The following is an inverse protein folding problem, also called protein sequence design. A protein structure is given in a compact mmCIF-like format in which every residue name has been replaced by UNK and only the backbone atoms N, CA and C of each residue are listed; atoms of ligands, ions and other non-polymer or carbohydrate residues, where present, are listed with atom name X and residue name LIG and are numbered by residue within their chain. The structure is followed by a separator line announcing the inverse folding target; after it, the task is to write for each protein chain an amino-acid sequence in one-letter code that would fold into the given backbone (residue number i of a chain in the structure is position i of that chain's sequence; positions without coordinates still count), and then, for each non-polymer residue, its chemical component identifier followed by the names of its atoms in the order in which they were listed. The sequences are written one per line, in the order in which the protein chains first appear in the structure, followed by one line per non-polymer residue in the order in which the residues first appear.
data_IF_574953777532
#
_entry.id   IF_574953777532
#
_cell.length_a   1.000
_cell.length_b   1.000
_cell.length_c   1.000
_cell.angle_alpha   90.00
_cell.angle_beta   90.00
_cell.angle_gamma   90.00
#
_symmetry.space_group_name_H-M   'P 1'
#
loop_
_entity.id
_entity.type
_entity.pdbx_description
1 polymer ?
#
# COMPACT_ATOMS: atom_id res chain seq x y z
N UNK A 1 -1.30 12.11 -16.56
CA UNK A 1 -0.33 12.89 -15.60
C UNK A 1 -0.04 11.59 -14.55
N UNK A 2 0.76 11.07 -14.27
CA UNK A 2 1.38 9.56 -13.47
C UNK A 2 1.51 10.08 -12.05
N UNK A 3 1.24 9.58 -11.03
CA UNK A 3 1.35 9.74 -9.62
C UNK A 3 1.99 9.00 -9.24
N UNK A 4 2.52 8.83 -7.67
CA UNK A 4 3.14 7.99 -7.00
C UNK A 4 2.62 8.14 -5.95
N UNK A 5 2.04 7.12 -5.31
CA UNK A 5 1.67 6.89 -3.55
C UNK A 5 2.75 5.91 -2.67
N UNK A 6 2.65 6.67 -1.82
CA UNK A 6 3.84 6.61 -0.49
C UNK A 6 3.03 6.35 0.24
N UNK A 7 3.45 5.24 1.06
CA UNK A 7 1.94 4.11 2.04
C UNK A 7 2.99 3.90 3.66
N UNK A 8 3.00 4.68 4.43
CA UNK A 8 3.81 4.29 5.42
C UNK A 8 2.85 3.65 6.56
N UNK A 9 3.31 2.91 6.60
CA UNK A 9 2.87 1.60 7.90
C UNK A 9 3.41 1.06 8.88
N UNK A 10 3.46 1.73 10.15
CA UNK A 10 3.87 0.55 11.20
C UNK A 10 3.34 -0.74 11.93
N UNK A 11 3.72 -1.89 11.15
CA UNK A 11 3.37 -3.26 11.41
C UNK A 11 3.26 -3.10 13.20
N UNK A 12 2.65 -3.89 13.84
CA UNK A 12 2.67 -4.69 15.51
C UNK A 12 3.64 -5.92 15.27
N UNK A 13 4.23 -5.84 16.91
CA UNK A 13 5.58 -6.99 16.62
C UNK A 13 4.45 -7.90 16.73
N UNK A 14 5.34 -9.22 15.82
CA UNK A 14 4.22 -10.14 16.00
C UNK A 14 3.71 -10.31 14.81
N UNK A 15 3.12 -9.49 14.14
CA UNK A 15 2.24 -9.43 13.18
C UNK A 15 2.81 -9.19 11.57
N UNK A 16 4.07 -9.19 11.78
CA UNK A 16 5.09 -9.57 10.54
C UNK A 16 4.50 -10.23 9.37
N UNK A 17 4.23 -11.24 9.70
CA UNK A 17 3.92 -12.72 8.52
C UNK A 17 2.32 -12.45 8.22
N UNK A 18 1.37 -12.14 8.85
CA UNK A 18 0.09 -12.00 8.91
C UNK A 18 0.21 -11.08 7.33
N UNK A 19 0.87 -9.66 7.70
CA UNK A 19 0.52 -8.82 7.18
C UNK A 19 1.12 -8.41 5.66
N UNK A 20 2.49 -9.60 5.57
CA UNK A 20 3.42 -9.99 4.28
C UNK A 20 2.18 -10.75 3.87
N UNK A 21 1.68 -11.44 4.28
CA UNK A 21 0.07 -12.53 3.63
C UNK A 21 -0.56 -11.56 2.89
N UNK A 22 -1.34 -10.33 3.66
CA UNK A 22 -2.36 -9.26 3.36
C UNK A 22 -1.30 -8.68 1.90
N UNK A 23 -0.19 -8.22 2.43
CA UNK A 23 0.29 -7.29 1.37
C UNK A 23 0.30 -7.76 -0.38
N UNK A 24 0.45 -8.94 -0.27
CA UNK A 24 0.48 -10.15 -1.22
C UNK A 24 -0.84 -9.90 -2.14
N UNK A 25 -1.49 -10.22 -1.53
CA UNK A 25 -2.93 -10.21 -1.59
C UNK A 25 -3.55 -8.99 -1.97
N UNK A 26 -3.39 -7.60 -1.94
CA UNK A 26 -2.82 -6.24 -2.16
C UNK A 26 -1.83 -6.19 -3.98
N UNK A 27 -0.80 -6.78 -3.09
CA UNK A 27 -0.12 -6.48 -4.92
C UNK A 27 -0.80 -7.08 -5.92
N UNK A 28 -1.10 -8.46 -5.36
CA UNK A 28 -1.50 -9.11 -6.67
C UNK A 28 -2.97 -8.43 -7.47
N UNK A 29 -3.53 -7.57 -6.69
CA UNK A 29 -5.11 -6.49 -6.93
C UNK A 29 -4.36 -5.74 -7.60
N UNK A 30 -3.63 -4.56 -7.22
CA UNK A 30 -2.82 -3.82 -7.95
C UNK A 30 -2.34 -4.04 -9.42
N UNK A 31 -1.28 -4.81 -9.56
CA UNK A 31 -0.70 -5.81 -10.73
C UNK A 31 -1.55 -5.39 -12.04
N UNK A 32 -3.14 -5.89 -11.70
CA UNK A 32 -4.16 -6.45 -12.53
C UNK A 32 -5.01 -5.43 -12.36
N UNK A 33 -4.96 -3.84 -12.09
CA UNK A 33 -5.37 -2.98 -12.11
C UNK A 33 -5.33 -1.97 -12.83
N UNK A 34 -6.16 -1.52 -14.30
CA UNK A 34 -6.24 -0.39 -15.07
C UNK A 34 -5.08 0.33 -14.48
N UNK A 35 -4.44 1.02 -15.15
CA UNK A 35 -3.42 1.94 -14.66
C UNK A 35 -2.20 1.90 -13.86
N UNK A 36 -2.05 0.68 -13.06
CA UNK A 36 -1.00 0.70 -12.08
C UNK A 36 0.43 0.18 -13.67
N UNK A 37 1.19 1.17 -12.77
CA UNK A 37 2.71 0.60 -13.58
C UNK A 37 3.59 -0.15 -12.67
N UNK A 38 4.17 0.40 -11.70
CA UNK A 38 4.93 -0.28 -10.69
C UNK A 38 4.61 -0.19 -9.19
N UNK A 39 5.79 -0.90 -8.61
CA UNK A 39 5.35 -1.11 -7.11
C UNK A 39 6.70 -1.41 -6.33
N UNK A 40 7.35 -0.93 -5.14
CA UNK A 40 8.25 -1.12 -4.19
C UNK A 40 7.92 -0.96 -3.13
N UNK A 41 8.15 -2.23 -2.69
CA UNK A 41 8.25 -1.90 -0.74
C UNK A 41 9.54 -1.75 0.14
N UNK A 42 9.76 -1.21 0.95
CA UNK A 42 10.98 -0.78 1.26
C UNK A 42 10.40 -1.34 2.74
N UNK A 43 11.57 -1.35 3.78
CA UNK A 43 11.49 -1.38 4.73
C UNK A 43 12.65 -0.47 5.78
N UNK A 44 12.06 0.14 6.74
CA UNK A 44 13.28 1.26 7.06
C UNK A 44 14.20 0.49 8.10
N UNK A 45 15.33 0.72 7.50
CA UNK A 45 16.79 0.72 8.10
C UNK A 45 16.81 0.48 9.66
N UNK A 46 16.35 1.78 10.66
CA UNK A 46 16.39 1.71 11.82
C UNK A 46 15.09 1.48 12.91
N UNK A 47 14.24 0.89 11.96
CA UNK A 47 12.41 0.28 12.41
C UNK A 47 12.26 -1.01 11.46
N UNK A 48 12.57 -1.89 11.94
CA UNK A 48 12.22 -3.24 11.25
C UNK A 48 10.55 -3.52 10.76
N UNK A 49 9.71 -2.66 11.77
CA UNK A 49 8.53 -2.59 12.06
C UNK A 49 7.84 -1.81 10.57
N UNK A 50 8.71 -0.34 10.64
CA UNK A 50 8.06 0.34 9.82
C UNK A 50 8.53 0.15 8.12
N UNK A 51 7.01 -0.29 7.41
CA UNK A 51 7.11 -0.70 5.75
C UNK A 51 6.93 0.83 5.36
N UNK A 52 7.47 0.92 4.04
CA UNK A 52 6.91 2.13 2.89
C UNK A 52 6.43 1.05 1.71
N UNK A 53 5.56 1.18 1.60
CA UNK A 53 5.43 1.21 -0.15
C UNK A 53 5.39 2.06 -1.19
N UNK A 54 5.81 2.52 -2.31
CA UNK A 54 5.74 3.12 -3.18
C UNK A 54 5.08 2.46 -4.92
N UNK A 55 3.73 2.68 -4.91
CA UNK A 55 3.06 2.84 -5.95
C UNK A 55 2.91 3.72 -7.05
N UNK A 56 2.87 3.26 -8.44
CA UNK A 56 3.10 4.33 -9.50
C UNK A 56 1.69 4.00 -10.01
N UNK A 57 0.72 4.82 -10.43
CA UNK A 57 -0.50 5.04 -11.33
C UNK A 57 -0.38 6.28 -12.47
N UNK A 58 -0.97 5.69 -13.50
CA UNK A 58 -0.87 6.18 -14.79
C UNK A 58 -1.89 8.07 -14.75
N UNK A 59 -2.49 7.88 -13.34
CA UNK A 59 -3.44 8.93 -12.96
C UNK A 59 -4.16 8.88 -11.21
N UNK A 60 -4.50 9.36 -10.90
CA UNK A 60 -4.79 9.61 -9.72
C UNK A 60 -6.50 8.99 -9.62
N UNK A 61 -6.78 8.65 -10.72
CA UNK A 61 -8.29 8.18 -10.76
C UNK A 61 -8.12 6.95 -10.94
N UNK A 62 -7.28 6.21 -11.69
CA UNK A 62 -6.76 4.53 -11.49
C UNK A 62 -6.68 4.35 -10.26
N UNK A 63 -5.65 5.02 -9.11
CA UNK A 63 -5.62 4.59 -8.41
C UNK A 63 -7.35 4.55 -7.08
N UNK A 64 -7.96 5.35 -7.53
CA UNK A 64 -9.06 5.82 -6.23
C UNK A 64 -10.07 4.53 -7.10
N UNK A 65 -10.30 4.28 -8.48
CA UNK A 65 -10.66 2.80 -8.38
C UNK A 65 -10.68 1.54 -7.96
N UNK A 66 -8.98 1.18 -7.91
CA UNK A 66 -8.88 0.16 -7.25
C UNK A 66 -9.20 0.22 -5.75
N UNK A 67 -9.04 1.35 -5.18
CA UNK A 67 -9.06 1.62 -3.32
C UNK A 67 -10.54 1.48 -3.22
N UNK A 68 -11.57 1.70 -4.46
CA UNK A 68 -13.04 1.61 -4.25
C UNK A 68 -13.17 -0.08 -4.45
N UNK A 69 -12.67 -0.70 -4.96
CA UNK A 69 -12.88 -2.37 -5.40
C UNK A 69 -13.18 -2.68 -3.72
N UNK A 70 -14.02 -3.46 -3.73
CA UNK A 70 -14.50 -4.26 -2.02
C UNK A 70 -13.67 -5.13 -2.12
N UNK A 71 -13.22 -6.02 -2.57
CA UNK A 71 -11.83 -6.58 -2.40
C UNK A 71 -10.75 -6.35 -1.71
N UNK A 72 -10.54 -4.77 -2.32
CA UNK A 72 -9.41 -4.33 -1.87
C UNK A 72 -9.45 -3.63 -0.37
N UNK A 73 -10.82 -2.74 -0.36
CA UNK A 73 -11.25 -2.18 0.85
C UNK A 73 -11.41 -3.68 1.34
N UNK A 74 -11.75 -3.99 1.85
CA UNK A 74 -11.59 -5.47 2.53
C UNK A 74 -10.05 -6.00 3.45
N UNK A 75 -9.00 -5.71 2.36
CA UNK A 75 -7.76 -6.36 2.50
C UNK A 75 -7.10 -4.99 3.18
N UNK A 76 -7.70 -3.69 2.77
CA UNK A 76 -7.28 -2.78 3.43
C UNK A 76 -7.60 -2.55 5.01
N UNK A 77 -8.58 -3.02 5.32
CA UNK A 77 -9.18 -3.06 6.62
C UNK A 77 -8.81 -3.72 7.76
N UNK A 78 -8.21 -5.27 6.62
CA UNK A 78 -7.90 -6.19 7.37
C UNK A 78 -6.65 -5.41 8.00
N UNK A 79 -5.72 -5.19 7.12
CA UNK A 79 -4.13 -4.38 7.38
C UNK A 79 -4.57 -3.50 8.27
N UNK A 80 -5.44 -2.47 8.36
CA UNK A 80 -5.48 -1.61 9.40
C UNK A 80 -5.26 -2.08 10.67
N UNK A 81 -6.22 -2.99 10.87
CA UNK A 81 -6.06 -3.83 12.15
C UNK A 81 -4.68 -4.36 12.61
N UNK A 82 -3.87 -4.51 11.87
CA UNK A 82 -2.20 -5.18 12.08
C UNK A 82 -1.31 -3.65 12.18
N UNK A 83 -2.04 -2.56 12.40
CA UNK A 83 -0.75 -1.66 12.22
C UNK A 83 -1.10 -1.31 13.93
N UNK A 84 0.48 -0.68 14.35
CA UNK A 84 0.73 -0.17 15.40
C UNK A 84 0.34 1.72 15.59
N UNK A 85 -0.01 1.97 14.42
CA UNK A 85 -0.36 3.31 14.62
C UNK A 85 -1.28 3.47 12.74
N UNK A 86 -2.20 4.40 12.63
CA UNK A 86 -2.97 4.52 11.52
C UNK A 86 -1.60 4.83 10.65
N UNK A 87 -2.39 4.17 9.40
CA UNK A 87 -1.36 3.87 7.82
C UNK A 87 -1.54 5.61 7.64
N UNK A 88 -0.71 5.47 7.09
CA UNK A 88 -0.01 7.64 6.62
C UNK A 88 0.10 7.19 5.11
N UNK A 89 -0.53 8.15 4.18
CA UNK A 89 -0.56 7.85 2.56
C UNK A 89 -0.47 9.41 2.24
N UNK A 90 0.39 9.78 1.26
CA UNK A 90 1.37 10.55 0.91
C UNK A 90 0.65 10.00 -0.69
N UNK A 91 0.44 11.34 -1.77
CA UNK A 91 -0.24 11.48 -3.05
C UNK A 91 0.78 12.10 -3.68
N UNK A 92 1.57 12.20 -4.14
CA UNK A 92 3.01 12.60 -4.76
C UNK A 92 2.54 12.91 -6.61
N UNK A 93 3.32 13.85 -7.02
CA UNK A 93 3.21 14.18 -8.54
C UNK A 93 4.15 14.41 -8.74
N UNK A 94 4.62 14.52 -9.90
CA UNK A 94 6.25 15.47 -10.55
C UNK A 94 6.41 17.06 -10.35
N UNK A 95 6.95 17.09 -9.97
CA UNK A 95 7.56 18.51 -9.12
C UNK A 95 7.60 19.48 -10.69
#
# INVERSE_FOLDING_TARGET
MSVRIIIDRKVKRGKEADFAKLLRKLRSKAIFSEGYISGEMLRARDDPQNYIVITAWQSIVNWEKYEKVPETSKIHARIEKLMARPTKVKICVHA
#
